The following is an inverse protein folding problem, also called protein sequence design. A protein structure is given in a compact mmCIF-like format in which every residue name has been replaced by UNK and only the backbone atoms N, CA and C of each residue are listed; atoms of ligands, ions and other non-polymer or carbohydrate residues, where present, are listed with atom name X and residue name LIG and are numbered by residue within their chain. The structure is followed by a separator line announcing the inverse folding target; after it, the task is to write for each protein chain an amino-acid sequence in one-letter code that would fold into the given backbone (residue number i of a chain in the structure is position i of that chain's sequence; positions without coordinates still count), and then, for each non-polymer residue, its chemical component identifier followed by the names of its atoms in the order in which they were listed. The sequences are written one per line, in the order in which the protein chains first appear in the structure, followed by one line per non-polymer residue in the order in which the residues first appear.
data_IF_564941186978
#
_entry.id   IF_564941186978
#
_cell.length_a   1.000
_cell.length_b   1.000
_cell.length_c   1.000
_cell.angle_alpha   90.00
_cell.angle_beta   90.00
_cell.angle_gamma   90.00
#
_symmetry.space_group_name_H-M   'P 1'
#
loop_
_entity.id
_entity.type
_entity.pdbx_description
1 polymer ?
#
# COMPACT_ATOMS: atom_id res chain seq x y z
N UNK A 1 -34.76 18.12 -59.45
CA UNK A 1 -35.92 18.65 -60.75
C UNK A 1 -35.15 19.85 -60.66
N UNK A 2 -34.25 20.78 -61.39
CA UNK A 2 -34.17 19.79 -63.32
C UNK A 2 -33.19 20.77 -63.63
N UNK A 3 -31.62 20.10 -64.20
CA UNK A 3 -31.33 20.44 -65.72
C UNK A 3 -30.92 22.13 -65.90
N UNK A 4 -30.05 22.35 -66.39
CA UNK A 4 -29.37 21.22 -67.68
C UNK A 4 -27.88 21.89 -68.60
N UNK A 5 -26.99 22.04 -68.54
CA UNK A 5 -25.77 22.71 -69.20
C UNK A 5 -26.96 22.10 -70.35
N UNK A 6 -26.71 22.66 -71.63
CA UNK A 6 -25.91 22.52 -73.03
C UNK A 6 -25.20 23.89 -73.47
N UNK A 7 -24.12 23.22 -73.82
CA UNK A 7 -23.23 24.06 -74.84
C UNK A 7 -23.67 23.75 -76.53
N UNK A 8 -24.04 24.53 -77.18
CA UNK A 8 -23.92 24.56 -78.68
C UNK A 8 -24.65 25.15 -79.58
N UNK A 9 -24.47 25.69 -80.44
CA UNK A 9 -24.80 26.00 -82.08
C UNK A 9 -23.93 27.31 -82.09
N UNK A 10 -22.47 27.06 -83.04
CA UNK A 10 -22.08 27.26 -84.41
C UNK A 10 -22.92 28.20 -85.37
N UNK A 11 -21.72 28.87 -85.62
CA UNK A 11 -22.37 29.41 -87.37
C UNK A 11 -21.92 30.64 -87.66
N UNK A 12 -20.98 30.97 -88.04
CA UNK A 12 -20.63 31.93 -89.09
C UNK A 12 -20.81 33.92 -88.75
N UNK A 13 -19.94 34.51 -89.68
CA UNK A 13 -19.70 35.93 -89.07
C UNK A 13 -20.41 36.60 -90.24
N UNK A 14 -19.95 37.93 -89.36
CA UNK A 14 -19.68 38.89 -90.36
C UNK A 14 -18.62 40.04 -89.45
N UNK A 15 -18.02 41.04 -90.37
CA UNK A 15 -17.92 42.54 -90.98
C UNK A 15 -17.06 43.11 -89.79
N UNK A 16 -15.42 43.18 -89.77
CA UNK A 16 -14.89 44.85 -89.63
C UNK A 16 -15.64 45.50 -89.27
N UNK A 17 -15.54 45.84 -88.19
CA UNK A 17 -14.81 47.79 -87.76
C UNK A 17 -13.95 47.65 -86.44
N UNK A 18 -12.81 48.30 -87.17
CA UNK A 18 -11.48 48.46 -86.47
C UNK A 18 -12.20 49.40 -85.28
N UNK A 19 -11.78 49.31 -84.14
CA UNK A 19 -11.86 49.91 -82.53
C UNK A 19 -10.85 50.93 -83.00
N UNK A 20 -10.35 52.32 -82.82
CA UNK A 20 -9.42 52.81 -82.93
C UNK A 20 -8.48 52.53 -82.29
N UNK A 21 -7.25 52.23 -81.97
CA UNK A 21 -6.08 51.43 -81.14
C UNK A 21 -6.24 52.91 -79.64
N UNK A 22 -6.55 53.53 -79.80
CA UNK A 22 -7.08 55.39 -78.90
C UNK A 22 -8.14 55.01 -77.78
N UNK A 23 -8.77 54.30 -78.68
CA UNK A 23 -9.94 53.95 -77.63
C UNK A 23 -9.37 52.09 -76.83
N UNK A 24 -8.82 51.50 -76.77
CA UNK A 24 -8.03 50.19 -76.04
C UNK A 24 -6.94 50.64 -75.33
N UNK A 25 -6.75 51.59 -75.88
CA UNK A 25 -5.44 52.17 -74.98
C UNK A 25 -6.08 53.19 -73.57
N UNK A 26 -7.12 53.95 -73.97
CA UNK A 26 -7.79 54.49 -72.95
C UNK A 26 -8.25 53.68 -72.07
N UNK A 27 -9.00 52.43 -72.65
CA UNK A 27 -9.96 51.73 -71.54
C UNK A 27 -8.57 50.68 -70.99
N UNK A 28 -7.67 50.61 -71.81
CA UNK A 28 -6.31 50.01 -70.53
C UNK A 28 -6.11 50.95 -69.36
N UNK A 29 -5.74 51.83 -69.65
CA UNK A 29 -5.41 52.43 -68.80
C UNK A 29 -6.04 53.07 -67.82
N UNK A 30 -7.45 53.09 -68.12
CA UNK A 30 -8.43 53.13 -66.81
C UNK A 30 -8.44 51.95 -66.38
N UNK A 31 -8.43 50.91 -66.44
CA UNK A 31 -8.11 49.48 -66.14
C UNK A 31 -6.99 49.25 -65.15
N UNK A 32 -5.54 50.49 -65.74
CA UNK A 32 -4.45 49.90 -64.53
C UNK A 32 -4.84 51.04 -63.38
N UNK A 33 -5.65 52.12 -63.41
CA UNK A 33 -5.53 53.37 -62.69
C UNK A 33 -6.64 52.76 -61.94
N UNK A 34 -7.77 51.82 -62.24
CA UNK A 34 -8.98 51.09 -61.58
C UNK A 34 -8.22 49.98 -60.63
N UNK A 35 -7.37 49.25 -61.11
CA UNK A 35 -6.58 48.40 -60.82
C UNK A 35 -5.77 49.05 -59.48
N UNK A 36 -4.83 50.02 -59.63
CA UNK A 36 -3.94 50.79 -58.81
C UNK A 36 -4.76 51.25 -57.71
N UNK A 37 -5.93 51.64 -58.34
CA UNK A 37 -6.76 52.52 -57.16
C UNK A 37 -7.09 51.42 -55.38
N UNK A 38 -7.75 50.02 -56.15
CA UNK A 38 -8.22 48.85 -55.68
C UNK A 38 -6.76 48.34 -55.02
N UNK A 39 -5.67 48.36 -55.73
CA UNK A 39 -4.17 47.66 -54.78
C UNK A 39 -4.20 48.86 -53.73
N UNK A 40 -4.42 50.11 -54.00
CA UNK A 40 -4.05 50.70 -52.32
C UNK A 40 -5.38 51.18 -51.88
N UNK A 41 -7.00 50.17 -51.88
CA UNK A 41 -7.84 50.06 -51.28
C UNK A 41 -7.55 49.02 -50.80
N UNK A 42 -7.01 47.76 -51.37
CA UNK A 42 -6.36 46.79 -50.78
C UNK A 42 -5.51 46.75 -49.26
N UNK A 43 -4.25 47.79 -49.94
CA UNK A 43 -2.98 47.85 -48.88
C UNK A 43 -3.25 48.76 -47.25
N UNK A 44 -4.22 49.77 -47.81
CA UNK A 44 -5.12 50.21 -46.72
C UNK A 44 -6.02 49.53 -45.64
N UNK A 45 -6.63 48.78 -46.52
CA UNK A 45 -7.13 47.25 -45.52
C UNK A 45 -6.83 46.73 -44.72
N UNK A 46 -5.33 46.15 -45.18
CA UNK A 46 -4.41 45.30 -44.84
C UNK A 46 -3.48 46.38 -43.68
N UNK A 47 -3.60 47.37 -43.71
CA UNK A 47 -3.09 48.26 -42.99
C UNK A 47 -4.03 48.75 -41.43
N UNK A 48 -5.13 48.89 -41.87
CA UNK A 48 -5.98 48.54 -40.68
C UNK A 48 -6.43 47.50 -40.35
N UNK A 49 -5.75 46.64 -40.74
CA UNK A 49 -6.35 44.84 -40.40
C UNK A 49 -5.28 44.67 -39.12
N UNK A 50 -4.00 45.17 -39.32
CA UNK A 50 -2.79 45.13 -38.78
C UNK A 50 -2.78 45.77 -37.48
N UNK A 51 -3.54 47.17 -37.71
CA UNK A 51 -3.50 48.12 -36.25
C UNK A 51 -4.70 47.19 -35.68
N UNK A 52 -5.78 46.57 -36.06
CA UNK A 52 -7.02 46.11 -35.09
C UNK A 52 -6.33 45.54 -34.92
N UNK A 53 -4.97 44.05 -35.35
CA UNK A 53 -5.12 42.75 -34.83
C UNK A 53 -3.53 43.40 -33.41
N UNK A 54 -3.05 44.52 -33.35
CA UNK A 54 -2.20 44.99 -32.35
C UNK A 54 -3.00 46.09 -31.33
N UNK A 55 -4.16 46.38 -31.48
CA UNK A 55 -4.51 46.65 -30.71
C UNK A 55 -5.77 45.44 -29.87
N UNK A 56 -6.52 44.36 -30.54
CA UNK A 56 -6.44 43.38 -30.32
C UNK A 56 -5.89 42.46 -28.92
N UNK A 57 -4.28 42.25 -29.12
CA UNK A 57 -3.94 41.58 -28.26
C UNK A 57 -2.55 42.79 -26.95
N UNK A 58 -3.34 43.90 -27.70
CA UNK A 58 -2.70 44.53 -26.09
C UNK A 58 -3.98 44.78 -25.34
N UNK A 59 -5.19 44.92 -25.97
CA UNK A 59 -6.04 44.90 -25.27
C UNK A 59 -6.55 43.12 -24.41
N UNK A 60 -6.17 42.34 -25.04
CA UNK A 60 -5.78 40.73 -24.37
C UNK A 60 -4.73 40.74 -23.26
N UNK A 61 -3.42 41.60 -23.32
CA UNK A 61 -2.48 41.86 -22.26
C UNK A 61 -3.19 42.40 -21.04
N UNK A 62 -4.06 43.44 -21.85
CA UNK A 62 -4.59 43.91 -20.39
C UNK A 62 -5.57 44.03 -19.53
N UNK A 63 -6.40 43.10 -20.65
CA UNK A 63 -7.38 42.05 -19.71
C UNK A 63 -6.67 40.67 -18.84
N UNK A 64 -5.64 39.92 -19.55
CA UNK A 64 -4.84 39.18 -18.53
C UNK A 64 -4.41 39.44 -17.09
N UNK A 65 -3.97 40.97 -17.25
CA UNK A 65 -3.31 41.67 -15.89
C UNK A 65 -3.97 42.39 -15.13
N UNK A 66 -5.51 42.34 -15.88
CA UNK A 66 -6.23 42.84 -14.39
C UNK A 66 -6.87 41.63 -13.88
N UNK A 67 -6.99 40.28 -14.93
CA UNK A 67 -7.86 39.07 -14.23
C UNK A 67 -6.69 38.86 -13.16
N UNK A 68 -5.74 38.97 -13.64
CA UNK A 68 -4.45 38.38 -12.85
C UNK A 68 -4.40 39.51 -11.36
N UNK A 69 -4.63 40.46 -11.23
CA UNK A 69 -4.81 41.12 -10.23
C UNK A 69 -6.07 41.35 -9.41
N UNK A 70 -7.61 40.58 -10.11
CA UNK A 70 -8.71 40.43 -9.30
C UNK A 70 -8.56 39.74 -8.85
N UNK A 71 -7.69 38.14 -9.05
CA UNK A 71 -7.37 36.87 -8.30
C UNK A 71 -6.11 37.33 -7.37
N UNK A 72 -5.30 38.20 -7.44
CA UNK A 72 -4.70 38.50 -6.44
C UNK A 72 -5.23 39.18 -5.18
N UNK A 73 -6.27 40.02 -5.49
CA UNK A 73 -6.99 40.73 -4.57
C UNK A 73 -8.13 39.80 -4.17
N UNK A 74 -8.80 38.74 -4.39
CA UNK A 74 -9.75 37.87 -4.04
C UNK A 74 -8.91 37.00 -3.21
N UNK A 75 -7.73 36.34 -3.41
CA UNK A 75 -6.50 35.88 -2.93
C UNK A 75 -6.48 37.02 -1.52
N UNK A 76 -5.81 38.00 -1.51
CA UNK A 76 -5.22 38.62 -0.87
C UNK A 76 -6.39 38.78 0.47
N UNK A 77 -7.85 38.90 -0.07
CA UNK A 77 -9.00 39.26 0.82
C UNK A 77 -9.44 38.17 1.68
N UNK A 78 -9.18 36.64 1.01
CA UNK A 78 -9.43 35.25 2.02
C UNK A 78 -8.58 35.18 2.84
N UNK A 79 -7.20 35.32 2.74
CA UNK A 79 -5.76 35.76 3.83
C UNK A 79 -6.66 36.37 4.59
N UNK A 80 -6.49 37.67 4.51
CA UNK A 80 -6.87 39.18 5.46
C UNK A 80 -7.97 38.38 6.22
N UNK A 81 -9.44 37.67 5.87
CA UNK A 81 -10.48 36.82 6.30
C UNK A 81 -10.29 35.77 7.51
N UNK A 82 -9.07 34.69 6.86
CA UNK A 82 -8.63 33.80 7.67
C UNK A 82 -7.48 34.41 9.38
N UNK A 83 -6.77 35.35 8.64
CA UNK A 83 -5.81 35.72 9.57
C UNK A 83 -6.66 36.72 10.71
N UNK A 84 -7.84 37.20 10.17
CA UNK A 84 -8.48 37.91 11.33
C UNK A 84 -9.50 36.66 11.75
N UNK A 85 -9.78 35.78 11.35
CA UNK A 85 -10.48 34.68 12.14
C UNK A 85 -9.80 33.92 13.09
N UNK A 86 -8.33 33.57 12.61
CA UNK A 86 -7.21 33.14 13.49
C UNK A 86 -6.65 33.86 15.16
N UNK A 87 -6.60 35.18 14.67
CA UNK A 87 -6.47 36.65 15.81
C UNK A 87 -7.42 36.44 16.52
N UNK A 88 -9.07 36.26 16.28
CA UNK A 88 -9.79 36.31 16.89
C UNK A 88 -10.30 34.75 17.88
N UNK A 89 -9.81 33.38 17.11
CA UNK A 89 -9.95 32.44 17.89
C UNK A 89 -8.07 32.38 18.93
N UNK A 90 -7.44 33.29 18.59
CA UNK A 90 -6.17 33.21 19.25
C UNK A 90 -6.57 34.23 20.66
N UNK A 91 -7.13 35.41 19.98
CA UNK A 91 -7.58 36.02 21.47
C UNK A 91 -8.75 35.34 22.46
N UNK A 92 -9.55 34.60 21.49
CA UNK A 92 -10.66 33.36 22.53
C UNK A 92 -9.76 32.66 23.62
N UNK A 93 -8.92 31.70 22.67
CA UNK A 93 -7.84 30.87 23.30
C UNK A 93 -7.22 31.23 24.23
N UNK A 94 -6.53 32.33 24.64
CA UNK A 94 -5.53 32.66 25.06
C UNK A 94 -6.20 33.15 26.63
N UNK A 95 -7.50 33.51 26.87
CA UNK A 95 -8.09 33.54 27.92
C UNK A 95 -8.13 32.09 28.86
N UNK A 96 -8.13 31.06 28.02
CA UNK A 96 -8.45 29.94 28.97
C UNK A 96 -6.86 29.41 28.90
N UNK A 97 -6.09 29.36 30.01
CA UNK A 97 -4.61 29.10 30.19
C UNK A 97 -4.45 27.57 30.07
N UNK A 98 -5.66 26.83 30.39
CA UNK A 98 -5.16 25.02 30.48
C UNK A 98 -5.07 24.60 28.64
N UNK A 99 -6.35 25.52 28.09
CA UNK A 99 -6.47 24.59 26.77
C UNK A 99 -5.32 25.03 25.83
N UNK A 100 -4.45 26.28 25.91
CA UNK A 100 -3.48 26.44 25.22
C UNK A 100 -2.72 25.84 25.25
N UNK A 101 -1.88 25.16 26.44
CA UNK A 101 -0.87 24.23 26.23
C UNK A 101 -1.33 23.27 25.31
N UNK A 102 -2.15 22.42 25.50
CA UNK A 102 -2.81 21.13 24.79
C UNK A 102 -2.62 21.66 23.73
N UNK A 103 -3.41 22.42 22.88
CA UNK A 103 -3.44 22.96 21.52
C UNK A 103 -2.28 23.24 20.89
N UNK A 104 -1.32 23.92 21.55
CA UNK A 104 0.39 23.77 21.11
C UNK A 104 1.12 22.56 20.85
N UNK A 105 0.74 22.17 21.55
CA UNK A 105 1.45 20.47 21.57
C UNK A 105 0.57 19.50 20.90
N UNK A 106 -0.89 19.56 20.71
CA UNK A 106 -1.40 18.84 19.16
C UNK A 106 -1.24 19.33 17.60
N UNK A 107 -0.75 20.67 17.55
CA UNK A 107 -0.23 21.04 16.63
C UNK A 107 0.92 21.63 16.56
N UNK A 108 1.99 21.11 17.26
CA UNK A 108 3.02 21.53 16.69
C UNK A 108 4.05 19.97 16.58
N UNK A 109 2.73 18.59 16.81
CA UNK A 109 3.31 17.47 16.13
C UNK A 109 4.80 16.97 16.97
N UNK A 110 4.85 17.51 17.94
CA UNK A 110 6.10 17.32 18.50
C UNK A 110 5.86 15.89 19.71
N UNK A 111 4.45 15.68 20.19
CA UNK A 111 3.92 14.41 21.06
C UNK A 111 2.89 13.43 20.30
N UNK A 112 3.48 11.67 20.73
CA UNK A 112 2.45 11.29 19.88
C UNK A 112 0.83 11.76 19.96
N UNK A 113 0.37 12.02 18.84
CA UNK A 113 -1.73 11.84 19.29
C UNK A 113 -1.85 11.61 20.39
N UNK A 114 -2.89 12.47 21.14
CA UNK A 114 -4.09 12.29 22.34
C UNK A 114 -5.14 11.56 21.22
N UNK A 115 -5.23 10.91 20.21
CA UNK A 115 -6.60 9.69 19.76
C UNK A 115 -5.76 8.62 20.01
N UNK A 116 -6.51 7.86 21.05
CA UNK A 116 -6.34 6.37 21.48
C UNK A 116 -6.77 5.15 20.09
N UNK A 117 -8.14 5.45 20.15
CA UNK A 117 -8.15 4.70 18.90
C UNK A 117 -7.31 4.52 17.50
N UNK A 118 -7.43 6.00 16.70
CA UNK A 118 -6.30 5.77 15.60
C UNK A 118 -4.67 5.32 15.93
N UNK A 119 -4.45 5.68 17.57
CA UNK A 119 -2.98 5.08 17.80
C UNK A 119 -2.74 3.55 17.82
N UNK A 120 -3.78 3.09 18.32
CA UNK A 120 -4.28 1.56 18.46
C UNK A 120 -4.55 1.01 16.59
N UNK A 121 -5.20 1.52 15.71
CA UNK A 121 -5.32 1.30 14.41
C UNK A 121 -3.70 1.21 13.64
N UNK A 122 -3.31 2.23 14.43
CA UNK A 122 -1.44 2.33 13.76
C UNK A 122 -0.86 1.27 14.06
N UNK A 123 -1.07 1.16 15.57
CA UNK A 123 -0.31 -0.35 16.37
C UNK A 123 -0.70 -1.20 15.62
N UNK A 124 -1.96 -1.60 15.12
CA UNK A 124 -2.49 -2.97 14.29
C UNK A 124 -2.11 -2.75 12.84
N UNK A 125 -1.06 -1.78 12.64
CA UNK A 125 -0.22 -2.24 10.88
C UNK A 125 1.49 -2.67 10.92
N UNK A 126 1.60 -2.38 12.14
CA UNK A 126 2.81 -2.76 12.81
C UNK A 126 2.73 -4.37 13.28
N UNK A 127 1.98 -4.56 13.80
CA UNK A 127 1.64 -6.18 14.42
C UNK A 127 0.55 -6.91 13.55
N UNK A 128 0.04 -6.74 12.18
CA UNK A 128 -0.99 -7.41 11.23
C UNK A 128 -1.10 -8.25 11.81
N UNK A 129 -1.02 -9.20 11.92
CA UNK A 129 -1.02 -11.11 12.58
C UNK A 129 -0.74 -11.63 13.97
N UNK A 130 -1.43 -10.56 14.62
CA UNK A 130 -2.03 -10.44 16.43
C UNK A 130 -2.86 -9.47 16.52
N UNK A 131 -3.86 -9.87 17.13
CA UNK A 131 -4.96 -9.03 18.05
C UNK A 131 -4.66 -9.28 19.48
N UNK A 132 -4.63 -7.73 20.30
CA UNK A 132 -4.92 -8.31 21.42
C UNK A 132 -6.27 -7.39 21.98
N UNK A 133 -7.21 -8.22 22.71
CA UNK A 133 -8.03 -7.64 23.35
C UNK A 133 -8.34 -7.91 24.65
N UNK A 134 -8.23 -6.59 25.07
CA UNK A 134 -9.00 -6.37 26.65
C UNK A 134 -9.65 -7.06 27.03
N UNK A 135 -9.85 -7.93 28.39
CA UNK A 135 -10.91 -8.36 28.84
C UNK A 135 -11.25 -7.92 29.82
N UNK A 136 -10.31 -7.72 30.79
CA UNK A 136 -11.12 -6.99 32.47
C UNK A 136 -9.68 -6.24 32.78
N UNK A 137 -9.63 -5.60 33.89
CA UNK A 137 -8.96 -4.80 34.71
C UNK A 137 -9.64 -4.61 35.92
N UNK A 138 -8.74 -4.83 36.96
CA UNK A 138 -9.37 -4.58 38.51
C UNK A 138 -8.64 -4.50 38.87
N UNK A 139 -8.48 -3.90 40.31
CA UNK A 139 -7.79 -3.53 41.06
C UNK A 139 -8.53 -4.87 42.73
N UNK A 140 -7.07 -5.38 43.40
CA UNK A 140 -7.36 -6.88 43.89
C UNK A 140 -6.69 -6.49 45.48
N UNK A 141 -6.96 -6.55 46.54
CA UNK A 141 -5.69 -6.73 47.64
C UNK A 141 -4.91 -8.50 47.31
N UNK A 142 -3.87 -8.63 47.47
CA UNK A 142 -2.81 -9.42 47.50
C UNK A 142 -3.25 -10.40 48.62
N UNK A 143 -2.63 -11.35 49.01
CA UNK A 143 -2.52 -12.36 50.33
C UNK A 143 -1.73 -11.57 51.59
N UNK A 144 -0.82 -10.54 51.01
CA UNK A 144 -0.61 -9.76 51.75
C UNK A 144 -0.67 -8.55 52.03
N UNK A 145 -2.24 -8.20 51.98
CA UNK A 145 -3.24 -7.08 51.94
C UNK A 145 -2.48 -6.12 50.90
N UNK A 146 -1.96 -5.90 49.67
CA UNK A 146 -0.94 -5.18 49.37
C UNK A 146 -1.83 -4.93 47.73
N UNK A 147 -2.35 -3.70 47.56
CA UNK A 147 -2.84 -3.32 45.71
C UNK A 147 -2.43 -3.52 45.16
N UNK A 148 -2.64 -4.60 44.33
CA UNK A 148 -2.19 -5.53 43.02
C UNK A 148 -2.96 -4.99 42.00
N UNK A 149 -3.14 -4.25 40.89
CA UNK A 149 -3.67 -4.32 39.54
C UNK A 149 -3.91 -5.77 38.94
N UNK A 150 -5.23 -6.34 38.82
CA UNK A 150 -5.01 -7.53 37.58
C UNK A 150 -5.55 -6.83 36.22
N UNK A 151 -4.62 -7.17 35.21
CA UNK A 151 -4.75 -7.21 33.94
C UNK A 151 -5.59 -8.11 33.27
N UNK A 152 -6.31 -8.72 32.48
CA UNK A 152 -6.62 -9.52 32.13
C UNK A 152 -6.84 -9.11 30.41
N UNK A 153 -5.80 -9.77 29.07
CA UNK A 153 -6.11 -10.16 27.87
C UNK A 153 -6.04 -11.08 27.17
N UNK A 154 -6.59 -11.12 25.71
CA UNK A 154 -6.07 -12.21 25.43
C UNK A 154 -5.03 -11.94 24.28
N UNK A 155 -4.68 -12.72 23.94
CA UNK A 155 -3.61 -12.86 22.16
C UNK A 155 -4.24 -13.84 21.70
N UNK A 156 -4.80 -13.40 20.36
CA UNK A 156 -5.00 -14.35 19.30
C UNK A 156 -4.60 -14.33 18.02
N UNK A 157 -4.05 -14.94 16.85
CA UNK A 157 -3.59 -15.11 16.00
C UNK A 157 -4.01 -16.55 15.27
N UNK A 158 -3.87 -16.20 14.13
CA UNK A 158 -4.32 -17.12 12.69
C UNK A 158 -3.84 -18.46 13.37
N UNK A 159 -4.35 -19.90 13.03
CA UNK A 159 -3.74 -20.90 13.72
C UNK A 159 -2.77 -20.74 14.58
N UNK A 160 -3.19 -19.92 15.42
CA UNK A 160 -1.76 -20.15 16.80
C UNK A 160 -3.01 -20.23 17.96
N UNK A 161 -2.58 -20.78 19.07
CA UNK A 161 -4.01 -21.32 20.25
C UNK A 161 -4.28 -19.58 21.05
N UNK A 162 -5.07 -19.14 21.09
CA UNK A 162 -5.58 -18.24 21.69
C UNK A 162 -4.71 -18.32 23.28
N UNK A 163 -3.74 -17.10 23.58
CA UNK A 163 -3.62 -17.14 24.90
C UNK A 163 -4.67 -16.17 26.02
N UNK A 164 -4.77 -16.27 26.83
CA UNK A 164 -5.68 -15.72 27.88
C UNK A 164 -4.75 -15.63 28.84
N UNK A 165 -4.02 -14.35 28.64
CA UNK A 165 -2.80 -13.76 29.55
C UNK A 165 -3.82 -13.22 30.58
N UNK A 166 -2.98 -13.18 31.96
CA UNK A 166 -3.20 -12.96 33.26
C UNK A 166 -2.22 -12.13 34.01
N UNK A 167 -1.80 -10.69 34.20
CA UNK A 167 -0.69 -10.02 34.67
C UNK A 167 -1.44 -9.24 36.11
N UNK A 168 -0.64 -9.40 36.80
CA UNK A 168 -0.40 -8.82 38.47
C UNK A 168 0.48 -7.10 38.27
N UNK A 169 -0.22 -6.27 38.22
CA UNK A 169 0.95 -4.96 38.45
C UNK A 169 0.98 -4.61 39.77
N UNK A 170 2.08 -4.12 39.89
CA UNK A 170 2.67 -3.58 41.58
C UNK A 170 2.92 -2.30 41.31
N UNK A 171 2.92 -1.04 41.50
CA UNK A 171 4.11 0.01 41.39
C UNK A 171 4.37 0.01 39.95
N UNK A 172 3.80 -0.14 38.95
CA UNK A 172 4.60 -0.18 37.24
C UNK A 172 5.30 -1.20 36.83
N UNK A 173 5.39 -1.90 37.82
CA UNK A 173 6.04 -3.30 37.94
C UNK A 173 4.99 -4.52 37.74
N UNK A 174 5.55 -5.41 36.68
CA UNK A 174 4.65 -6.65 36.67
C UNK A 174 5.45 -7.67 37.78
N UNK A 175 4.43 -8.19 38.58
CA UNK A 175 4.68 -8.85 40.09
C UNK A 175 4.38 -10.41 39.04
N UNK A 176 3.65 -10.75 38.63
CA UNK A 176 3.61 -12.08 37.98
C UNK A 176 2.36 -12.04 36.79
N UNK A 177 3.17 -13.28 36.15
CA UNK A 177 2.27 -13.16 34.89
C UNK A 177 2.08 -14.72 34.67
N UNK A 178 0.88 -15.21 34.40
CA UNK A 178 -0.02 -16.16 34.37
C UNK A 178 -0.68 -16.28 32.61
N UNK A 179 -0.80 -17.35 32.41
CA UNK A 179 -1.86 -17.81 31.52
C UNK A 179 -2.84 -18.93 31.70
N UNK A 180 -3.93 -18.50 31.76
CA UNK A 180 -5.30 -18.76 31.89
C UNK A 180 -5.51 -20.43 30.82
N UNK A 181 -5.59 -21.06 31.01
CA UNK A 181 -5.63 -22.81 30.77
C UNK A 181 -4.21 -23.28 29.61
N UNK A 182 -3.20 -22.63 30.71
CA UNK A 182 -1.77 -22.56 29.87
C UNK A 182 -1.98 -24.19 29.70
N UNK A 183 -2.53 -25.21 29.55
CA UNK A 183 -1.98 -26.20 29.19
C UNK A 183 -2.72 -27.09 27.94
N UNK A 184 -3.61 -26.48 27.83
CA UNK A 184 -4.04 -26.92 26.59
C UNK A 184 -3.07 -26.15 24.99
N UNK A 185 -3.31 -24.40 25.38
CA UNK A 185 -2.01 -23.69 24.50
C UNK A 185 -0.69 -24.39 24.80
N UNK A 186 -0.65 -24.66 25.79
CA UNK A 186 1.14 -25.07 25.74
C UNK A 186 1.48 -26.33 24.69
N UNK A 187 0.83 -27.42 24.54
CA UNK A 187 0.62 -28.71 24.08
C UNK A 187 0.69 -28.32 22.31
N UNK A 188 -0.10 -26.92 21.97
CA UNK A 188 -0.12 -26.88 20.63
C UNK A 188 0.77 -26.12 19.97
N UNK A 189 1.17 -24.89 21.32
CA UNK A 189 2.47 -24.54 20.91
C UNK A 189 3.71 -25.42 20.63
N UNK A 190 3.71 -26.45 21.24
CA UNK A 190 5.12 -27.02 21.35
C UNK A 190 5.08 -28.23 20.12
N UNK A 191 3.83 -28.55 19.80
CA UNK A 191 3.58 -28.94 18.35
C UNK A 191 3.85 -27.69 17.31
N UNK A 192 3.81 -26.66 17.22
CA UNK A 192 4.06 -25.50 16.10
C UNK A 192 5.45 -25.49 16.35
N UNK A 193 5.74 -24.52 17.40
CA UNK A 193 7.32 -24.40 17.77
C UNK A 193 7.55 -24.60 19.21
N UNK A 194 8.45 -25.84 19.25
CA UNK A 194 8.95 -26.51 20.76
C UNK A 194 9.63 -25.49 21.27
N UNK A 195 10.75 -24.97 21.16
CA UNK A 195 11.67 -24.42 21.11
C UNK A 195 11.18 -23.01 21.95
N UNK A 196 10.26 -22.18 21.20
CA UNK A 196 9.01 -21.14 21.77
C UNK A 196 8.53 -21.72 23.11
N UNK A 197 7.77 -22.63 23.40
CA UNK A 197 6.73 -23.14 24.07
C UNK A 197 7.57 -23.19 25.21
N UNK A 198 8.85 -24.16 25.07
CA UNK A 198 9.85 -24.40 26.19
C UNK A 198 9.78 -23.12 26.82
N UNK A 199 10.33 -21.90 26.12
CA UNK A 199 11.02 -20.81 26.44
C UNK A 199 9.89 -20.22 27.44
N UNK A 200 8.96 -20.48 26.91
CA UNK A 200 7.65 -19.16 26.97
C UNK A 200 7.16 -19.89 28.58
N UNK A 201 7.36 -21.47 28.89
CA UNK A 201 7.33 -22.59 30.35
C UNK A 201 8.45 -21.72 31.39
N UNK A 202 9.35 -21.68 31.23
CA UNK A 202 10.65 -21.59 31.69
C UNK A 202 11.33 -20.84 31.78
N UNK A 203 11.31 -19.33 30.88
CA UNK A 203 11.59 -18.38 31.11
C UNK A 203 10.50 -17.19 31.18
N UNK A 204 9.93 -17.08 30.16
CA UNK A 204 8.64 -15.77 29.83
C UNK A 204 7.65 -15.57 31.21
N UNK A 205 6.76 -16.58 31.47
CA UNK A 205 6.18 -16.70 32.75
C UNK A 205 6.73 -16.66 33.54
N UNK A 206 7.52 -17.16 34.21
CA UNK A 206 7.97 -17.33 35.33
C UNK A 206 8.75 -16.13 36.01
N UNK A 207 9.81 -15.20 34.90
CA UNK A 207 10.44 -13.47 35.20
C UNK A 207 9.31 -12.59 34.60
N UNK A 208 8.12 -12.43 34.32
CA UNK A 208 7.29 -11.77 33.96
C UNK A 208 7.43 -11.04 32.63
N UNK A 209 8.20 -11.61 31.77
CA UNK A 209 8.77 -11.07 30.56
C UNK A 209 7.15 -10.86 29.88
N UNK A 210 6.76 -9.67 29.70
CA UNK A 210 5.15 -9.85 28.83
C UNK A 210 5.61 -9.65 27.17
N UNK A 211 6.51 -8.52 27.26
CA UNK A 211 7.08 -7.75 26.02
C UNK A 211 7.94 -9.11 25.11
N UNK A 212 8.49 -9.83 25.91
CA UNK A 212 8.84 -11.03 25.08
C UNK A 212 7.66 -12.58 24.83
N UNK A 213 6.98 -12.33 25.92
CA UNK A 213 5.65 -13.01 25.26
C UNK A 213 4.91 -12.37 24.05
N UNK A 214 4.58 -11.53 23.70
CA UNK A 214 3.95 -10.71 23.20
C UNK A 214 4.55 -10.67 22.06
N UNK A 215 5.41 -10.13 21.73
CA UNK A 215 6.38 -10.29 20.50
C UNK A 215 6.42 -11.24 19.99
N UNK A 216 7.10 -12.53 21.32
CA UNK A 216 7.66 -13.98 20.40
C UNK A 216 6.16 -14.43 19.99
N UNK A 217 4.68 -14.08 20.29
CA UNK A 217 3.86 -14.73 19.46
C UNK A 217 4.04 -13.98 18.32
N UNK A 218 4.17 -12.49 17.87
CA UNK A 218 4.07 -12.24 16.75
C UNK A 218 4.99 -12.61 15.91
N UNK A 219 5.63 -12.57 16.72
CA UNK A 219 6.97 -13.21 15.81
C UNK A 219 6.51 -14.50 15.06
N UNK A 220 5.78 -15.41 15.88
CA UNK A 220 5.53 -16.98 15.58
C UNK A 220 4.29 -16.84 14.76
N UNK A 221 3.66 -15.74 14.55
CA UNK A 221 2.42 -15.70 14.27
C UNK A 221 2.87 -15.45 12.60
N UNK A 222 3.79 -14.34 12.34
CA UNK A 222 3.88 -14.01 10.91
C UNK A 222 4.72 -15.13 10.22
N UNK A 223 5.72 -15.27 11.22
CA UNK A 223 6.49 -16.90 10.58
C UNK A 223 5.45 -17.98 10.23
N UNK A 224 4.62 -18.47 10.58
CA UNK A 224 3.77 -19.44 10.85
C UNK A 224 2.84 -18.97 9.56
N UNK A 225 2.55 -17.44 9.08
CA UNK A 225 2.30 -16.84 8.18
C UNK A 225 3.10 -17.36 6.65
N UNK A 226 4.02 -16.87 6.69
CA UNK A 226 5.20 -17.11 5.80
C UNK A 226 5.03 -18.23 5.25
N UNK A 227 5.22 -19.51 6.10
CA UNK A 227 5.49 -20.69 6.16
C UNK A 227 4.42 -21.38 5.31
N UNK A 228 3.31 -21.03 5.50
CA UNK A 228 1.72 -21.43 4.74
C UNK A 228 1.61 -20.96 3.13
N UNK A 229 1.99 -19.18 3.30
CA UNK A 229 1.90 -18.88 2.37
C UNK A 229 3.04 -19.55 0.90
N UNK A 230 4.54 -19.91 1.03
CA UNK A 230 5.35 -20.23 0.68
C UNK A 230 5.29 -21.52 0.25
N UNK A 231 4.50 -22.95 1.57
CA UNK A 231 4.38 -23.83 1.19
C UNK A 231 3.15 -23.93 0.18
N UNK A 232 2.13 -23.61 0.46
CA UNK A 232 0.91 -23.11 -0.56
C UNK A 232 1.56 -22.65 -1.72
N UNK A 233 2.26 -21.72 -2.27
CA UNK A 233 2.56 -21.90 -3.10
C UNK A 233 3.15 -22.71 -3.93
N UNK A 234 4.14 -23.02 -3.24
CA UNK A 234 5.23 -24.27 -3.51
C UNK A 234 4.04 -26.03 -4.10
N UNK A 235 3.15 -25.76 -3.16
CA UNK A 235 2.36 -27.23 -3.49
C UNK A 235 0.99 -26.89 -4.90
N UNK A 236 0.75 -25.81 -5.32
CA UNK A 236 0.30 -25.06 -6.17
C UNK A 236 1.26 -25.03 -7.60
N UNK A 237 2.46 -24.95 -7.24
CA UNK A 237 3.55 -25.11 -9.04
C UNK A 237 3.96 -26.71 -8.90
N UNK A 238 3.82 -27.76 -8.06
CA UNK A 238 3.69 -28.61 -8.15
C UNK A 238 2.61 -29.63 -8.13
N UNK A 239 1.59 -29.46 -8.96
CA UNK A 239 0.23 -30.15 -8.12
C UNK A 239 0.46 -31.85 -8.31
N UNK A 240 1.47 -31.72 -9.84
CA UNK A 240 1.17 -33.22 -10.12
C UNK A 240 2.06 -34.48 -9.41
N UNK A 241 2.89 -33.43 -8.83
CA UNK A 241 3.61 -34.36 -7.82
C UNK A 241 4.01 -34.29 -6.48
N UNK A 242 2.59 -33.90 -6.02
CA UNK A 242 1.97 -33.73 -4.53
C UNK A 242 1.96 -35.04 -4.41
N UNK A 243 2.28 -35.90 -2.89
CA UNK A 243 1.79 -36.63 -1.51
C UNK A 243 1.21 -36.46 -0.75
N UNK A 244 1.73 -35.00 -0.04
CA UNK A 244 1.24 -34.46 1.03
C UNK A 244 1.24 -33.13 1.36
N UNK A 245 0.33 -32.37 1.51
CA UNK A 245 -1.42 -32.76 2.54
C UNK A 245 -1.69 -33.44 1.29
N UNK A 246 -2.64 -34.13 2.03
CA UNK A 246 -4.12 -34.90 1.34
C UNK A 246 -5.10 -33.82 0.65
N UNK A 247 -6.11 -34.15 0.12
CA UNK A 247 -7.39 -33.67 -1.02
C UNK A 247 -7.74 -32.27 -0.52
N UNK A 248 -7.77 -32.22 0.40
CA UNK A 248 -8.83 -30.85 1.05
C UNK A 248 -8.04 -29.77 1.48
N UNK A 249 -6.43 -30.16 1.55
CA UNK A 249 -5.56 -28.89 1.86
C UNK A 249 -5.72 -27.40 1.28
N UNK A 250 -6.62 -27.80 -0.06
CA UNK A 250 -6.43 -26.78 -0.68
C UNK A 250 -8.09 -25.48 -0.03
N UNK A 251 -8.93 -26.16 0.44
CA UNK A 251 -9.70 -25.72 1.13
C UNK A 251 -9.72 -24.55 2.42
N UNK A 252 -8.54 -24.84 3.39
CA UNK A 252 -8.14 -24.35 3.94
C UNK A 252 -6.58 -24.72 4.66
N UNK A 253 -5.61 -23.71 3.02
CA UNK A 253 -4.33 -24.07 3.25
C UNK A 253 -3.85 -23.85 4.96
N UNK A 254 -4.53 -22.81 5.57
CA UNK A 254 -3.59 -22.17 6.88
C UNK A 254 -3.96 -23.25 7.87
N UNK A 255 -5.16 -24.12 8.50
CA UNK A 255 -5.21 -25.24 9.29
C UNK A 255 -4.80 -26.04 8.63
N UNK A 256 -4.78 -26.77 7.87
CA UNK A 256 -3.85 -27.81 7.10
C UNK A 256 -2.73 -27.92 7.42
N UNK A 257 -1.77 -26.37 6.55
CA UNK A 257 -0.71 -26.44 6.49
C UNK A 257 -0.06 -26.07 7.56
N UNK A 258 -0.30 -25.61 8.67
CA UNK A 258 0.18 -25.33 9.89
C UNK A 258 0.06 -25.78 10.34
N UNK A 259 -0.30 -27.66 10.71
CA UNK A 259 -0.31 -28.63 11.38
C UNK A 259 0.59 -29.46 11.25
N UNK A 260 1.19 -29.86 9.63
CA UNK A 260 2.03 -30.43 8.83
C UNK A 260 3.43 -30.24 9.66
N UNK A 261 4.31 -31.52 9.89
CA UNK A 261 5.73 -31.16 10.00
C UNK A 261 6.44 -30.84 9.08
N UNK A 262 5.58 -31.37 8.09
CA UNK A 262 6.68 -31.68 6.36
C UNK A 262 5.44 -31.94 5.08
N UNK A 263 5.55 -30.92 4.05
CA UNK A 263 5.26 -31.45 2.54
C UNK A 263 6.10 -32.56 1.97
N UNK A 264 5.04 -33.04 0.99
CA UNK A 264 5.64 -34.23 0.46
C UNK A 264 5.54 -34.35 -1.01
N UNK A 265 6.81 -34.52 -1.88
CA UNK A 265 6.71 -34.91 -3.57
C UNK A 265 7.22 -36.13 -3.89
N UNK A 266 6.59 -36.38 -5.02
CA UNK A 266 7.40 -37.48 -5.94
C UNK A 266 7.69 -36.95 -7.26
N UNK A 267 8.59 -37.02 -7.36
CA UNK A 267 9.63 -36.87 -9.03
C UNK A 267 10.01 -37.75 -9.27
N UNK A 268 9.85 -38.00 -10.68
CA UNK A 268 11.04 -39.34 -11.54
C UNK A 268 12.09 -38.69 -11.67
N UNK A 269 13.68 -39.27 -11.56
CA UNK A 269 14.52 -39.20 -12.08
C UNK A 269 14.44 -39.39 -13.62
N UNK A 270 15.16 -38.02 -14.33
CA UNK A 270 14.94 -38.32 -15.35
C UNK A 270 15.71 -38.85 -16.70
N UNK A 271 16.89 -39.73 -15.75
CA UNK A 271 18.18 -40.41 -16.35
C UNK A 271 17.54 -41.80 -16.27
N UNK A 272 17.24 -42.32 -15.07
CA UNK A 272 17.40 -43.47 -14.24
C UNK A 272 15.90 -43.77 -14.41
N UNK A 273 14.71 -42.92 -14.60
CA UNK A 273 13.35 -43.40 -14.16
C UNK A 273 12.89 -43.49 -13.28
N UNK A 274 13.76 -43.60 -12.29
CA UNK A 274 13.78 -44.03 -10.77
C UNK A 274 12.55 -43.32 -10.02
N UNK A 275 11.67 -43.54 -9.19
CA UNK A 275 10.58 -42.71 -8.48
C UNK A 275 11.57 -42.23 -6.78
N UNK A 276 11.53 -40.80 -6.66
CA UNK A 276 12.13 -40.51 -5.13
C UNK A 276 11.13 -39.72 -4.72
N UNK A 277 10.98 -39.53 -3.40
CA UNK A 277 10.08 -39.03 -2.89
C UNK A 277 11.07 -37.58 -2.19
N UNK A 278 10.40 -36.64 -2.11
CA UNK A 278 11.27 -35.30 -1.74
C UNK A 278 10.27 -35.15 -0.34
N UNK A 279 11.42 -34.94 0.55
CA UNK A 279 10.12 -34.33 2.02
C UNK A 279 10.87 -33.01 2.39
N UNK A 280 10.43 -32.31 2.45
CA UNK A 280 10.56 -30.52 3.16
C UNK A 280 10.15 -30.28 4.81
N UNK A 281 10.99 -30.47 5.61
CA UNK A 281 10.53 -30.37 6.80
C UNK A 281 10.92 -28.45 6.86
N UNK A 282 10.26 -27.58 8.17
CA UNK A 282 10.12 -26.78 8.11
C UNK A 282 10.01 -26.50 9.49
N UNK A 283 10.65 -26.22 10.39
CA UNK A 283 10.45 -25.75 11.90
C UNK A 283 11.01 -24.42 12.36
N UNK A 284 9.58 -23.79 12.78
CA UNK A 284 10.18 -22.78 13.59
C UNK A 284 10.52 -22.93 14.71
N UNK A 285 12.08 -21.93 15.08
CA UNK A 285 12.74 -22.21 16.32
C UNK A 285 13.03 -20.67 16.72
N UNK A 286 12.60 -20.72 18.15
CA UNK A 286 12.92 -19.52 18.69
C UNK A 286 14.48 -19.63 19.24
N UNK A 287 15.47 -19.00 17.97
CA UNK A 287 17.07 -18.57 18.47
C UNK A 287 17.66 -17.80 19.55
N UNK A 288 16.68 -16.74 19.49
CA UNK A 288 17.37 -15.47 20.19
C UNK A 288 16.17 -15.21 21.24
N UNK A 289 16.30 -15.91 22.24
CA UNK A 289 15.70 -16.04 23.45
C UNK A 289 15.28 -14.42 24.08
N UNK A 290 15.97 -13.62 24.14
CA UNK A 290 16.73 -12.39 24.57
C UNK A 290 15.32 -11.30 23.70
N UNK A 291 15.36 -11.35 22.19
CA UNK A 291 14.42 -10.28 21.68
C UNK A 291 13.43 -10.96 21.89
N UNK A 292 12.91 -12.43 21.73
CA UNK A 292 11.75 -13.31 21.31
C UNK A 292 11.39 -13.33 19.98
N UNK A 293 12.59 -13.62 18.87
CA UNK A 293 12.05 -13.17 17.54
C UNK A 293 12.21 -15.25 17.07
N UNK A 294 11.42 -15.49 16.26
CA UNK A 294 11.31 -16.61 16.05
C UNK A 294 12.21 -16.58 14.73
N UNK A 295 12.46 -17.69 14.27
CA UNK A 295 13.45 -17.92 12.75
C UNK A 295 13.11 -19.21 12.54
N UNK A 296 13.43 -19.89 11.49
CA UNK A 296 13.10 -20.47 10.89
C UNK A 296 14.02 -21.58 10.59
N UNK A 297 13.54 -22.49 10.58
CA UNK A 297 14.89 -24.11 10.14
C UNK A 297 14.45 -24.91 8.98
N UNK A 298 14.83 -25.11 7.91
CA UNK A 298 14.50 -26.18 6.77
C UNK A 298 15.27 -26.78 7.12
N UNK A 299 14.84 -28.15 6.49
CA UNK A 299 15.95 -29.84 6.23
C UNK A 299 14.84 -30.16 5.22
N UNK A 300 15.58 -30.68 4.25
CA UNK A 300 15.20 -31.50 3.09
C UNK A 300 16.27 -32.31 3.16
N UNK A 301 14.93 -33.65 2.85
CA UNK A 301 15.06 -35.45 2.59
C UNK A 301 14.23 -35.90 0.97
N UNK A 302 15.73 -36.62 0.56
CA UNK A 302 15.34 -37.23 -0.37
C UNK A 302 15.43 -38.82 -0.29
N UNK A 303 14.54 -39.49 -0.57
CA UNK A 303 14.11 -41.06 -0.43
C UNK A 303 13.89 -41.64 -1.64
N UNK A 304 14.55 -42.76 -1.71
CA UNK A 304 14.24 -43.62 -3.28
C UNK A 304 13.22 -44.54 -2.49
N UNK A 305 12.22 -44.69 -3.80
CA UNK A 305 10.98 -44.83 -2.85
C UNK A 305 11.37 -46.51 -3.35
N UNK A 306 11.98 -46.90 -4.07
CA UNK A 306 12.12 -48.76 -4.24
C UNK A 306 13.26 -48.97 -3.14
N UNK A 307 13.55 -48.36 -2.09
CA UNK A 307 14.66 -49.20 -0.98
C UNK A 307 14.51 -48.53 0.17
N UNK A 308 13.60 -47.25 0.14
CA UNK A 308 13.54 -46.37 1.44
C UNK A 308 14.77 -45.85 1.57
N UNK A 309 15.55 -46.11 1.17
CA UNK A 309 16.99 -45.19 1.61
C UNK A 309 16.67 -43.91 0.88
N UNK A 310 17.72 -42.87 2.70
CA UNK A 310 17.74 -41.57 2.90
C UNK A 310 19.02 -40.87 2.25
N UNK A 311 18.89 -40.15 0.91
CA UNK A 311 20.42 -39.58 0.55
C UNK A 311 20.66 -38.67 1.40
N UNK A 312 22.05 -39.33 1.86
CA UNK A 312 22.74 -38.65 2.56
C UNK A 312 23.29 -37.25 2.03
N UNK A 313 23.71 -36.10 2.27
CA UNK A 313 23.82 -34.68 1.67
C UNK A 313 22.99 -33.46 1.17
N UNK A 314 21.64 -34.55 0.63
CA UNK A 314 20.58 -33.80 0.22
C UNK A 314 20.08 -32.42 0.92
N UNK A 315 20.25 -31.95 2.15
CA UNK A 315 19.63 -31.37 2.84
C UNK A 315 21.16 -29.82 2.87
N UNK A 316 22.15 -30.42 2.84
CA UNK A 316 23.39 -29.69 2.26
C UNK A 316 23.48 -29.27 1.17
N UNK A 317 23.20 -29.87 0.30
CA UNK A 317 22.87 -29.65 -1.11
C UNK A 317 21.72 -28.20 -1.63
N UNK A 318 20.58 -28.73 -0.98
CA UNK A 318 19.57 -28.30 -0.86
C UNK A 318 19.93 -26.64 -0.19
N UNK A 319 20.68 -26.29 1.06
CA UNK A 319 20.64 -25.04 1.42
C UNK A 319 21.93 -24.53 0.77
N UNK A 320 22.95 -24.88 0.19
CA UNK A 320 23.91 -24.28 -0.75
C UNK A 320 23.78 -23.80 -2.18
N UNK A 321 21.81 -24.48 -2.51
CA UNK A 321 21.11 -23.64 -3.57
C UNK A 321 20.34 -22.40 -2.98
N UNK A 322 19.82 -21.85 -2.06
CA UNK A 322 19.69 -20.99 -1.81
C UNK A 322 20.87 -20.28 -0.83
N UNK A 323 20.51 -18.84 -2.37
CA UNK A 323 21.79 -17.80 -1.88
C UNK A 323 21.48 -17.17 -0.61
N UNK A 324 22.53 -16.73 0.20
CA UNK A 324 22.16 -15.73 1.21
C UNK A 324 22.06 -14.49 1.31
#
# INVERSE_FOLDING_TARGET
MADETPASTSGSPPQTNLPNPETENDTLLSLQTAKAELVQQRDTLLAKKSDLSAAIERLQSTWDSYQTQSRQYETKKKLEYYLHQNDHEQEKRLAAEDEVASFVLDNMHVLPSSDWSKRMDLVGRFYPHVRIHHTMSKNVHNEQDQLITEIQFRLSAHGLPTLHVLLYVRDEKVVKLDILQSKKASIVLHKISPSFGQTLALNYLPQGKVDLLVYGYHSLASMQEKRVSILSNLLHQYPTNRVRPGADWDTDPFDSLSALPYIEFEFVHSKTSEPYSVRLYWHLVLNEHSMGQVDSELEFATIQKNNQTVLDGASAAFLNLVPD
#
